data_IF_758111406614
#
_entry.id   IF_758111406614
#
_cell.length_a   1.000
_cell.length_b   1.000
_cell.length_c   1.000
_cell.angle_alpha   90.00
_cell.angle_beta   90.00
_cell.angle_gamma   90.00
#
_symmetry.space_group_name_H-M   'P 1'
#
loop_
_entity.id
_entity.type
_entity.pdbx_description
1 polymer ?
#
# COMPACT_ATOMS: atom_id res chain seq x y z
N UNK A 1 -10.31 22.56 2.54
CA UNK A 1 -11.86 22.60 2.81
C UNK A 1 -11.93 21.31 3.94
N UNK A 2 -12.02 21.55 5.17
CA UNK A 2 -12.89 20.10 5.90
C UNK A 2 -14.46 20.20 6.08
N UNK A 3 -14.93 19.03 5.69
CA UNK A 3 -16.50 18.87 5.54
C UNK A 3 -17.08 18.30 6.94
N UNK A 4 -17.59 18.37 7.91
CA UNK A 4 -18.26 18.17 9.15
C UNK A 4 -20.00 18.10 8.74
N UNK A 5 -19.95 16.68 8.52
CA UNK A 5 -21.70 16.47 8.63
C UNK A 5 -22.01 15.65 9.37
N UNK A 6 -22.66 16.28 10.63
CA UNK A 6 -23.86 16.09 11.47
C UNK A 6 -25.20 15.73 11.28
N UNK A 7 -25.60 14.77 11.54
CA UNK A 7 -27.14 13.89 11.28
C UNK A 7 -27.63 13.76 12.58
N UNK A 8 -28.40 14.53 12.97
CA UNK A 8 -29.25 13.74 14.29
C UNK A 8 -30.30 13.16 14.03
N UNK A 9 -30.26 12.11 14.35
CA UNK A 9 -31.25 11.01 14.63
C UNK A 9 -32.70 11.59 14.85
N UNK A 10 -33.28 11.64 13.18
CA UNK A 10 -34.94 11.70 13.95
C UNK A 10 -36.27 11.02 13.23
N UNK A 11 -36.84 10.58 14.31
CA UNK A 11 -38.20 9.48 14.04
C UNK A 11 -39.17 10.29 12.99
N UNK A 12 -39.83 9.66 12.29
CA UNK A 12 -41.27 9.44 11.58
C UNK A 12 -42.19 10.80 11.68
N UNK A 13 -42.01 11.22 10.38
CA UNK A 13 -43.34 11.56 9.44
C UNK A 13 -43.94 12.48 8.82
N UNK A 14 -44.85 11.80 7.54
CA UNK A 14 -45.42 12.89 6.51
C UNK A 14 -44.62 13.85 5.53
N UNK A 15 -44.93 12.52 4.08
CA UNK A 15 -45.68 13.00 2.85
C UNK A 15 -45.27 14.63 2.63
N UNK A 16 -44.64 14.82 1.47
CA UNK A 16 -45.37 15.36 0.17
C UNK A 16 -44.68 15.23 -1.22
N UNK A 17 -45.00 14.28 -2.08
CA UNK A 17 -45.05 15.29 -3.72
C UNK A 17 -43.90 15.85 -4.21
N UNK A 18 -43.58 14.81 -5.37
CA UNK A 18 -42.44 15.46 -6.75
C UNK A 18 -43.09 16.75 -7.38
N UNK A 19 -41.85 17.33 -7.93
CA UNK A 19 -41.74 17.59 -9.07
C UNK A 19 -40.54 17.87 -9.82
N UNK A 20 -39.97 17.63 -10.93
CA UNK A 20 -38.52 17.60 -11.08
C UNK A 20 -38.35 18.85 -12.19
N UNK A 21 -36.76 19.18 -11.61
CA UNK A 21 -35.96 20.34 -12.19
C UNK A 21 -34.64 20.00 -12.91
N UNK A 22 -34.64 20.44 -14.09
CA UNK A 22 -34.18 20.27 -15.40
C UNK A 22 -32.33 20.45 -15.24
N UNK A 23 -31.25 19.97 -15.41
CA UNK A 23 -29.55 19.94 -14.84
C UNK A 23 -28.83 20.87 -16.19
N UNK A 24 -28.59 21.43 -15.80
CA UNK A 24 -27.53 22.40 -16.25
C UNK A 24 -26.46 22.71 -15.37
N UNK A 25 -25.48 21.86 -15.23
CA UNK A 25 -24.22 21.88 -14.44
C UNK A 25 -23.25 22.54 -15.09
N UNK A 26 -22.97 23.74 -15.62
CA UNK A 26 -22.32 24.91 -15.72
C UNK A 26 -21.06 24.44 -14.96
N UNK A 27 -19.62 23.93 -16.13
CA UNK A 27 -18.52 24.03 -15.76
C UNK A 27 -18.11 25.77 -15.08
N UNK A 28 -17.75 25.84 -14.46
CA UNK A 28 -17.00 27.08 -14.15
C UNK A 28 -15.06 26.25 -13.79
N UNK A 29 -14.20 27.50 -14.68
CA UNK A 29 -13.00 27.54 -14.21
C UNK A 29 -12.54 28.23 -13.23
N UNK A 30 -11.73 28.58 -12.22
CA UNK A 30 -10.90 29.33 -11.99
C UNK A 30 -9.35 28.91 -11.05
N UNK A 31 -8.69 29.09 -11.48
CA UNK A 31 -7.64 30.03 -11.45
C UNK A 31 -7.50 29.90 -10.00
N UNK A 32 -5.98 29.83 -10.30
CA UNK A 32 -4.72 30.37 -8.96
C UNK A 32 -5.23 31.85 -7.88
N UNK A 33 -5.05 31.25 -6.64
CA UNK A 33 -5.26 32.30 -6.05
C UNK A 33 -5.03 31.93 -4.61
N UNK A 34 -3.80 32.59 -3.96
CA UNK A 34 -3.13 32.59 -2.48
C UNK A 34 -4.39 32.97 -1.94
N UNK A 35 -5.00 32.95 -0.73
CA UNK A 35 -5.24 33.24 0.69
C UNK A 35 -5.71 32.48 1.24
N UNK A 36 -5.30 32.42 2.64
CA UNK A 36 -5.58 32.98 4.18
C UNK A 36 -6.31 32.36 4.88
N UNK A 37 -5.67 31.58 5.97
CA UNK A 37 -6.16 30.59 7.02
C UNK A 37 -7.74 31.42 7.24
N UNK A 38 -8.36 30.65 7.73
CA UNK A 38 -9.89 31.01 8.74
C UNK A 38 -9.88 31.48 10.02
N UNK A 39 -10.61 32.03 10.74
CA UNK A 39 -9.80 32.44 12.25
C UNK A 39 -9.90 31.83 13.01
N UNK A 40 -9.18 31.48 14.47
CA UNK A 40 -9.43 30.86 15.74
C UNK A 40 -10.59 31.50 16.36
N UNK A 41 -11.64 30.91 16.55
CA UNK A 41 -12.53 31.81 17.25
C UNK A 41 -11.62 31.83 18.74
N UNK A 42 -11.93 32.44 18.93
CA UNK A 42 -11.86 33.46 20.00
C UNK A 42 -13.08 34.11 20.94
N UNK A 43 -12.54 32.92 21.82
CA UNK A 43 -13.51 33.76 23.15
C UNK A 43 -12.79 33.95 24.26
N UNK A 44 -12.38 34.92 25.04
CA UNK A 44 -11.92 35.31 25.95
C UNK A 44 -11.69 34.52 27.58
N UNK A 45 -11.13 34.17 27.87
CA UNK A 45 -9.79 34.63 28.99
C UNK A 45 -10.62 34.47 30.29
N UNK A 46 -10.27 33.66 31.32
CA UNK A 46 -10.06 33.91 32.45
C UNK A 46 -8.58 33.45 32.99
N UNK A 47 -7.45 34.83 33.66
CA UNK A 47 -6.23 34.64 33.57
C UNK A 47 -5.90 33.88 35.31
N UNK A 48 -4.54 33.56 35.42
CA UNK A 48 -3.91 32.99 36.24
C UNK A 48 -2.62 32.31 35.74
N UNK A 49 -1.34 32.16 36.28
CA UNK A 49 -0.69 31.82 35.60
C UNK A 49 0.64 32.40 34.51
N UNK A 50 0.80 33.42 34.74
CA UNK A 50 1.87 34.25 34.33
C UNK A 50 2.78 34.29 35.40
N UNK A 51 3.29 33.34 35.66
CA UNK A 51 4.73 33.51 36.86
C UNK A 51 5.99 32.34 36.78
N UNK A 52 7.38 32.67 36.29
CA UNK A 52 8.64 31.93 36.23
C UNK A 52 8.87 31.32 34.87
N UNK A 53 8.97 32.79 34.28
CA UNK A 53 10.78 32.32 33.30
C UNK A 53 11.49 32.50 34.07
N UNK A 54 12.74 31.74 34.36
CA UNK A 54 13.58 33.06 34.13
C UNK A 54 14.96 31.94 32.69
N UNK A 55 15.35 32.69 32.16
CA UNK A 55 16.10 32.40 30.92
C UNK A 55 17.45 31.88 31.36
N UNK A 56 17.75 30.93 30.11
CA UNK A 56 19.28 30.16 30.17
C UNK A 56 19.92 30.59 28.67
N UNK A 57 20.48 30.91 28.17
CA UNK A 57 21.04 30.89 26.72
C UNK A 57 22.26 30.12 26.81
N UNK A 58 22.51 29.21 25.33
CA UNK A 58 23.65 28.34 25.12
C UNK A 58 23.97 26.96 25.92
N UNK A 59 24.80 26.11 25.44
CA UNK A 59 25.37 25.35 24.20
C UNK A 59 25.01 23.92 24.19
N UNK A 60 25.32 23.76 22.69
CA UNK A 60 25.07 22.39 22.24
C UNK A 60 25.39 21.05 22.98
N UNK A 61 24.46 19.99 22.26
CA UNK A 61 25.21 18.88 21.76
C UNK A 61 24.22 17.84 21.76
N UNK A 62 23.95 17.28 21.09
CA UNK A 62 22.38 16.60 20.18
C UNK A 62 22.79 15.12 20.93
N UNK A 63 21.63 15.40 22.36
CA UNK A 63 21.64 13.57 23.11
C UNK A 63 19.79 13.40 22.88
N UNK A 64 19.49 11.65 22.67
CA UNK A 64 17.98 11.61 22.17
C UNK A 64 17.00 11.99 23.86
N UNK A 65 16.14 12.98 23.24
CA UNK A 65 15.35 12.92 23.89
C UNK A 65 13.64 12.09 23.79
N UNK A 66 14.46 11.55 24.60
CA UNK A 66 13.30 10.18 25.54
C UNK A 66 11.80 11.46 25.97
N UNK A 67 11.07 11.45 25.61
CA UNK A 67 10.13 12.14 26.28
C UNK A 67 9.14 11.62 27.61
N UNK A 68 9.94 11.92 28.89
CA UNK A 68 9.38 11.62 30.01
C UNK A 68 8.12 12.06 30.24
N UNK A 69 6.85 11.42 29.83
CA UNK A 69 5.80 12.30 30.71
C UNK A 69 5.38 11.21 32.01
N UNK A 70 5.85 12.09 33.14
CA UNK A 70 5.38 11.44 34.26
C UNK A 70 4.34 11.64 34.62
N UNK A 71 3.22 10.95 34.46
CA UNK A 71 2.00 10.79 35.50
C UNK A 71 2.74 9.68 35.89
N UNK A 72 2.95 9.58 37.19
CA UNK A 72 2.20 8.54 38.26
C UNK A 72 0.81 8.44 38.96
N UNK A 73 0.57 7.09 38.59
CA UNK A 73 -1.00 6.32 38.71
C UNK A 73 -0.83 6.33 40.40
N UNK A 74 -1.02 6.80 40.96
CA UNK A 74 -1.44 7.43 42.59
C UNK A 74 -2.74 7.71 42.97
N UNK A 75 -4.02 6.81 42.58
CA UNK A 75 -4.86 6.73 43.05
C UNK A 75 -6.05 5.97 42.26
N UNK A 76 -6.74 4.83 42.97
CA UNK A 76 -7.94 4.44 42.41
C UNK A 76 -8.44 3.56 41.35
N UNK A 77 -8.49 2.69 41.09
CA UNK A 77 -9.60 1.37 40.90
C UNK A 77 -9.35 0.25 41.75
N UNK A 78 -10.06 -0.04 42.63
CA UNK A 78 -9.50 -2.08 43.38
C UNK A 78 -10.67 -2.84 42.19
N UNK A 79 -9.86 -3.60 41.84
CA UNK A 79 -9.79 -5.11 41.47
C UNK A 79 -9.37 -5.65 39.90
N UNK A 80 -8.09 -6.49 40.32
CA UNK A 80 -7.92 -7.66 39.32
C UNK A 80 -6.33 -7.35 39.26
N UNK A 81 -5.47 -8.50 39.90
CA UNK A 81 -4.20 -8.74 39.76
C UNK A 81 -4.09 -9.19 38.69
N UNK A 82 -4.56 -9.42 37.19
CA UNK A 82 -4.28 -10.16 36.18
C UNK A 82 -3.66 -8.59 35.17
N UNK A 83 -4.24 -7.04 35.39
CA UNK A 83 -3.99 -6.07 34.63
C UNK A 83 -2.55 -5.62 34.37
N UNK A 84 -1.82 -5.82 35.31
CA UNK A 84 -0.06 -5.47 35.05
C UNK A 84 0.83 -6.02 34.01
N UNK A 85 0.21 -7.77 34.14
CA UNK A 85 0.81 -8.77 33.58
C UNK A 85 0.81 -8.40 31.74
N UNK A 86 -0.50 -8.27 31.97
CA UNK A 86 -1.18 -8.02 30.55
C UNK A 86 -0.66 -6.78 29.68
N UNK A 87 -0.69 -5.58 30.81
CA UNK A 87 0.08 -4.57 29.71
C UNK A 87 1.45 -4.36 29.53
N UNK A 88 2.03 -5.06 30.50
CA UNK A 88 3.32 -5.68 29.66
C UNK A 88 3.67 -6.32 28.48
N UNK A 89 2.83 -7.47 28.34
CA UNK A 89 3.35 -8.17 27.48
C UNK A 89 2.62 -7.52 26.15
N UNK A 90 1.35 -6.61 25.62
CA UNK A 90 1.12 -5.99 24.90
C UNK A 90 1.67 -4.40 24.40
N UNK A 91 2.69 -4.47 25.55
CA UNK A 91 3.87 -2.92 25.45
C UNK A 91 5.19 -3.56 24.39
N UNK A 92 5.36 -4.78 25.10
CA UNK A 92 6.21 -5.85 24.55
C UNK A 92 6.14 -6.19 23.16
N UNK A 93 4.77 -6.41 22.76
CA UNK A 93 4.22 -6.76 21.07
C UNK A 93 4.47 -5.82 20.40
N UNK A 94 4.06 -4.34 20.64
CA UNK A 94 3.97 -3.27 19.92
C UNK A 94 5.46 -2.98 19.67
N UNK A 95 6.22 -3.16 20.97
CA UNK A 95 7.64 -2.88 20.56
C UNK A 95 8.14 -3.74 19.57
N UNK A 96 8.06 -5.12 19.23
CA UNK A 96 8.56 -5.97 18.46
C UNK A 96 8.12 -5.88 16.93
N UNK A 97 6.90 -4.78 17.36
CA UNK A 97 6.51 -4.75 15.80
C UNK A 97 6.87 -3.24 15.26
N UNK A 98 7.41 -2.96 16.05
CA UNK A 98 7.64 -1.10 16.13
C UNK A 98 9.62 -1.68 15.27
N UNK A 99 10.14 -2.66 16.08
CA UNK A 99 10.91 -2.88 15.86
C UNK A 99 11.09 -4.02 13.92
N UNK A 100 12.15 -3.19 13.31
CA UNK A 100 11.56 -3.60 11.39
C UNK A 100 12.13 -4.62 10.92
N UNK A 101 13.32 -5.14 11.76
CA UNK A 101 13.98 -5.97 11.43
C UNK A 101 13.77 -7.69 12.36
N UNK A 102 13.00 -7.23 13.22
CA UNK A 102 12.40 -8.24 13.98
C UNK A 102 10.86 -8.82 13.03
N UNK A 103 9.99 -7.80 12.68
CA UNK A 103 8.92 -7.94 12.34
C UNK A 103 9.08 -8.60 11.00
N UNK A 104 10.05 -7.71 10.50
CA UNK A 104 10.23 -8.72 9.05
C UNK A 104 10.89 -9.79 8.88
N UNK A 105 11.54 -10.21 9.78
CA UNK A 105 11.56 -11.74 10.01
C UNK A 105 10.61 -12.85 10.39
N UNK A 106 9.56 -12.50 11.01
CA UNK A 106 8.48 -13.19 11.40
C UNK A 106 7.73 -13.28 10.86
N UNK A 107 7.28 -11.82 9.58
CA UNK A 107 6.81 -12.46 8.53
C UNK A 107 7.26 -13.30 7.41
N UNK A 108 8.56 -13.13 6.90
CA UNK A 108 9.47 -14.02 6.32
C UNK A 108 9.18 -15.52 6.57
N UNK A 109 9.28 -15.54 8.14
CA UNK A 109 8.87 -17.04 8.35
C UNK A 109 7.59 -17.75 8.01
N UNK A 110 6.65 -16.44 8.76
CA UNK A 110 5.56 -17.50 7.94
C UNK A 110 5.34 -17.47 6.80
N UNK A 111 5.50 -16.85 6.05
CA UNK A 111 5.34 -16.44 4.07
C UNK A 111 6.39 -18.45 3.56
N UNK A 112 7.54 -18.93 4.15
CA UNK A 112 7.93 -20.03 3.54
C UNK A 112 6.65 -21.36 4.17
N UNK A 113 5.99 -20.59 5.22
CA UNK A 113 4.99 -22.04 5.26
C UNK A 113 4.00 -21.82 4.78
N UNK A 114 3.54 -20.63 4.07
CA UNK A 114 2.20 -20.79 3.25
C UNK A 114 1.01 -21.36 4.36
N UNK A 115 0.98 -21.10 5.24
CA UNK A 115 -0.44 -21.06 5.67
C UNK A 115 -1.15 -20.18 5.94
N UNK A 116 -2.42 -20.80 5.51
CA UNK A 116 -3.52 -20.63 3.99
C UNK A 116 -4.24 -19.00 5.14
N UNK A 117 -3.90 -18.15 4.01
CA UNK A 117 -3.93 -16.42 4.20
C UNK A 117 -5.12 -15.72 3.77
N UNK A 118 -5.69 -16.26 4.95
CA UNK A 118 -7.35 -15.32 3.64
C UNK A 118 -7.06 -14.02 4.96
N UNK A 119 -7.48 -12.87 4.44
CA UNK A 119 -7.38 -11.76 4.76
C UNK A 119 -8.25 -11.90 5.90
N UNK A 120 -7.86 -10.81 6.74
CA UNK A 120 -8.90 -10.65 8.44
C UNK A 120 -9.94 -9.59 7.86
N UNK A 121 -11.37 -10.48 8.01
CA UNK A 121 -12.50 -9.64 7.67
C UNK A 121 -13.06 -8.98 8.87
N UNK A 122 -14.19 -7.95 8.56
CA UNK A 122 -14.35 -7.08 9.51
C UNK A 122 -15.82 -8.30 9.83
N UNK A 123 -15.98 -8.25 11.70
CA UNK A 123 -17.44 -8.52 12.24
C UNK A 123 -18.48 -8.16 10.56
N UNK A 124 -19.45 -9.04 10.64
CA UNK A 124 -20.52 -8.56 9.66
C UNK A 124 -21.25 -7.18 10.25
N UNK A 125 -21.82 -7.18 11.28
CA UNK A 125 -22.49 -5.77 11.78
C UNK A 125 -21.28 -4.36 11.20
N UNK A 126 -19.83 -4.92 12.31
CA UNK A 126 -19.28 -3.66 11.97
C UNK A 126 -19.15 -3.25 10.34
N UNK A 127 -18.94 -4.30 9.23
CA UNK A 127 -18.79 -4.14 8.12
C UNK A 127 -19.95 -3.44 7.34
N UNK A 128 -21.00 -3.70 7.58
CA UNK A 128 -22.50 -3.28 7.54
C UNK A 128 -22.35 -2.19 7.42
N UNK A 129 -21.79 -1.64 9.16
CA UNK A 129 -22.00 0.02 9.14
C UNK A 129 -20.63 0.89 8.21
N UNK A 130 -19.46 0.05 7.92
CA UNK A 130 -18.42 0.77 7.02
C UNK A 130 -19.68 0.85 5.36
N UNK A 131 -19.93 0.20 5.07
CA UNK A 131 -20.82 -0.05 3.75
C UNK A 131 -22.12 1.54 4.02
N UNK A 132 -22.45 1.65 5.15
CA UNK A 132 -23.73 2.70 5.32
C UNK A 132 -22.98 3.85 5.18
N UNK A 133 -21.63 3.96 6.55
CA UNK A 133 -20.72 5.15 6.44
C UNK A 133 -20.64 5.89 4.90
N UNK A 134 -19.85 4.49 4.10
CA UNK A 134 -19.24 4.69 2.70
C UNK A 134 -19.93 5.49 1.70
N UNK A 135 -21.39 5.16 1.82
CA UNK A 135 -22.61 5.28 0.88
C UNK A 135 -22.24 7.21 1.50
N UNK A 136 -22.99 7.37 2.64
CA UNK A 136 -23.17 8.32 3.48
C UNK A 136 -21.84 9.88 2.72
N UNK A 137 -21.02 9.25 2.94
CA UNK A 137 -19.43 10.17 2.03
C UNK A 137 -19.28 10.22 0.80
N UNK A 138 -19.61 8.95 0.16
CA UNK A 138 -19.63 9.34 -1.15
C UNK A 138 -21.07 9.77 -1.93
N UNK A 139 -21.51 10.09 -1.35
CA UNK A 139 -22.96 11.26 -1.82
C UNK A 139 -22.56 12.32 -1.96
N UNK A 140 -22.12 12.79 -0.69
CA UNK A 140 -21.69 14.22 -0.25
C UNK A 140 -20.02 14.39 -1.22
N UNK A 141 -19.35 14.02 -0.89
CA UNK A 141 -17.72 14.04 -1.28
C UNK A 141 -17.38 13.57 -2.88
N UNK A 142 -18.62 13.04 -3.44
CA UNK A 142 -18.27 12.18 -4.49
C UNK A 142 -17.28 10.85 -4.49
N UNK A 143 -17.28 9.76 -5.83
CA UNK A 143 -16.12 8.96 -5.60
C UNK A 143 -14.63 9.13 -5.84
N UNK A 144 -13.66 8.77 -4.48
CA UNK A 144 -12.17 8.89 -4.88
C UNK A 144 -11.59 7.71 -5.10
N UNK A 145 -10.63 7.34 -6.20
CA UNK A 145 -9.88 6.40 -6.23
C UNK A 145 -8.40 6.58 -5.88
N UNK A 146 -8.38 7.74 -5.03
CA UNK A 146 -6.53 7.75 -4.60
C UNK A 146 -6.71 7.45 -2.90
N UNK A 147 -5.63 7.29 -2.92
CA UNK A 147 -5.28 7.12 -0.98
C UNK A 147 -5.73 8.44 -0.16
N UNK A 148 -7.28 7.65 0.53
CA UNK A 148 -7.56 8.75 1.43
C UNK A 148 -8.25 7.94 2.86
N UNK A 149 -8.31 8.43 3.97
CA UNK A 149 -9.02 8.16 5.06
C UNK A 149 -10.09 9.35 5.49
N UNK A 150 -11.21 8.11 5.79
CA UNK A 150 -12.85 8.95 6.89
C UNK A 150 -12.52 8.24 8.31
N UNK A 151 -13.43 9.17 8.88
CA UNK A 151 -13.78 8.82 10.39
C UNK A 151 -14.88 8.93 10.47
N UNK A 152 -15.46 8.83 11.54
CA UNK A 152 -16.86 8.46 12.42
C UNK A 152 -17.38 8.09 13.46
N UNK A 153 -17.63 9.63 14.23
CA UNK A 153 -18.10 9.50 15.36
C UNK A 153 -19.59 8.79 15.45
N UNK A 154 -20.00 7.94 15.86
CA UNK A 154 -21.21 7.18 16.24
C UNK A 154 -21.64 7.74 17.81
N UNK A 155 -22.27 8.16 17.97
CA UNK A 155 -23.17 8.26 19.21
C UNK A 155 -24.36 8.27 19.40
N UNK A 156 -25.53 8.34 20.30
CA UNK A 156 -26.55 7.73 20.56
C UNK A 156 -27.71 8.53 19.82
N UNK A 157 -27.52 9.69 19.50
CA UNK A 157 -28.13 10.68 19.02
C UNK A 157 -27.60 11.19 18.03
N UNK A 158 -26.75 11.34 17.57
CA UNK A 158 -25.77 12.18 16.62
C UNK A 158 -25.14 11.12 15.94
N UNK A 159 -24.56 11.42 14.59
CA UNK A 159 -23.53 10.56 13.97
C UNK A 159 -22.44 11.84 13.69
N UNK A 160 -21.47 12.03 13.66
CA UNK A 160 -20.42 13.19 13.17
C UNK A 160 -19.17 12.39 12.18
N UNK A 161 -19.54 13.07 11.15
CA UNK A 161 -18.26 12.39 9.83
C UNK A 161 -17.52 13.66 9.78
N UNK A 162 -16.37 12.95 9.51
CA UNK A 162 -15.18 13.96 9.03
C UNK A 162 -14.38 13.62 7.85
N UNK A 163 -14.02 14.09 7.28
CA UNK A 163 -12.85 13.77 5.91
C UNK A 163 -13.69 14.12 4.59
N UNK A 164 -13.30 13.23 3.89
CA UNK A 164 -12.04 12.66 3.06
C UNK A 164 -10.38 13.51 3.18
N UNK A 165 -9.72 12.54 4.08
CA UNK A 165 -8.71 13.62 3.95
C UNK A 165 -7.54 12.84 3.59
N UNK A 166 -6.91 13.23 2.68
CA UNK A 166 -5.73 13.00 2.09
C UNK A 166 -3.72 12.96 2.02
N UNK A 167 -2.94 12.20 2.01
CA UNK A 167 -1.99 12.23 2.84
C UNK A 167 -0.99 13.52 1.81
N UNK A 168 -0.71 14.20 2.58
CA UNK A 168 0.67 14.90 2.31
C UNK A 168 1.78 14.52 1.92
N UNK A 169 2.65 13.71 1.46
CA UNK A 169 3.68 13.32 0.98
C UNK A 169 5.11 14.34 0.80
N UNK A 170 4.64 15.58 0.84
CA UNK A 170 5.57 16.58 0.69
C UNK A 170 6.17 16.87 1.98
N UNK A 171 5.40 16.91 2.86
CA UNK A 171 5.52 17.11 4.45
C UNK A 171 5.44 15.57 5.49
N UNK A 172 5.68 14.68 4.46
CA UNK A 172 5.77 13.36 5.47
C UNK A 172 4.10 12.97 6.16
N UNK A 173 3.78 13.74 5.96
CA UNK A 173 2.01 13.73 6.54
C UNK A 173 1.04 12.32 5.91
N UNK A 174 0.58 11.76 7.06
CA UNK A 174 -0.49 10.50 6.64
C UNK A 174 -1.96 10.97 6.29
N UNK A 175 -2.58 10.28 5.63
CA UNK A 175 -4.19 10.58 6.18
C UNK A 175 -4.95 10.07 7.49
N UNK A 176 -4.02 9.40 8.13
CA UNK A 176 -4.20 8.61 9.37
C UNK A 176 -3.91 9.28 10.56
N UNK A 177 -2.91 9.98 10.22
CA UNK A 177 -2.17 11.22 11.33
C UNK A 177 -3.50 12.91 11.52
N UNK A 178 -3.84 12.81 10.54
CA UNK A 178 -5.24 13.97 10.54
C UNK A 178 -6.34 13.28 11.65
N UNK A 179 -6.88 12.13 11.20
CA UNK A 179 -7.86 11.00 11.95
C UNK A 179 -7.74 11.18 13.31
N UNK A 180 -6.37 10.97 13.55
CA UNK A 180 -6.43 10.86 15.37
C UNK A 180 -5.99 11.71 15.83
N UNK A 181 -5.50 13.48 15.07
CA UNK A 181 -5.85 14.56 15.86
C UNK A 181 -7.10 15.10 15.97
N UNK A 182 -8.09 14.72 14.86
CA UNK A 182 -9.53 15.23 15.06
C UNK A 182 -10.20 14.42 15.87
N UNK A 183 -10.22 13.12 16.10
CA UNK A 183 -10.41 12.34 16.43
C UNK A 183 -10.22 12.65 18.28
N UNK A 184 -9.39 12.73 18.72
CA UNK A 184 -8.58 13.11 19.71
C UNK A 184 -9.08 14.63 20.24
N UNK A 185 -9.16 15.61 19.82
CA UNK A 185 -10.16 16.97 19.22
C UNK A 185 -11.33 16.87 20.32
N UNK A 186 -12.14 16.41 19.47
CA UNK A 186 -13.35 15.93 19.57
C UNK A 186 -14.01 15.46 20.52
N UNK A 187 -13.43 14.14 20.65
CA UNK A 187 -13.47 13.40 22.13
C UNK A 187 -13.20 14.21 23.68
N UNK A 188 -11.76 15.26 23.22
CA UNK A 188 -11.59 16.05 24.92
C UNK A 188 -12.82 17.33 24.86
N UNK A 189 -13.19 17.72 23.29
CA UNK A 189 -14.27 19.02 23.74
C UNK A 189 -15.67 18.56 24.16
N UNK A 190 -15.79 17.45 24.63
CA UNK A 190 -17.27 16.87 24.77
C UNK A 190 -17.14 15.94 25.96
N UNK A 191 -18.44 15.95 26.50
CA UNK A 191 -18.95 15.04 27.63
C UNK A 191 -19.00 14.01 27.00
N UNK A 192 -18.03 12.84 27.01
CA UNK A 192 -18.48 11.19 26.70
C UNK A 192 -19.08 10.63 27.42
N UNK A 193 -19.64 9.41 26.18
CA UNK A 193 -20.15 8.47 26.99
C UNK A 193 -19.35 6.91 26.54
N UNK A 194 -19.95 5.90 27.18
CA UNK A 194 -18.97 4.44 27.42
C UNK A 194 -19.85 3.93 25.95
N UNK A 195 -21.08 4.83 24.94
CA UNK A 195 -21.91 3.86 24.47
C UNK A 195 -21.05 4.51 23.06
N UNK A 196 -20.64 5.52 22.88
CA UNK A 196 -19.90 5.72 22.01
C UNK A 196 -18.48 4.81 21.29
N UNK A 197 -18.80 5.17 19.39
CA UNK A 197 -17.91 4.03 18.62
C UNK A 197 -17.50 5.22 17.84
N UNK A 198 -15.73 5.01 17.79
CA UNK A 198 -15.31 5.23 16.12
C UNK A 198 -15.26 4.13 15.09
N UNK A 199 -15.30 5.22 13.76
CA UNK A 199 -14.93 3.91 13.15
C UNK A 199 -14.16 5.07 11.68
N UNK A 200 -12.78 4.12 12.04
CA UNK A 200 -11.75 4.86 10.63
C UNK A 200 -11.65 3.99 9.63
N UNK A 201 -11.78 4.72 8.50
CA UNK A 201 -12.32 3.83 7.63
C UNK A 201 -10.59 4.61 6.72
N UNK A 202 -9.53 3.57 6.06
CA UNK A 202 -8.65 3.96 4.82
C UNK A 202 -8.54 3.59 3.38
N UNK A 203 -7.94 3.83 3.05
CA UNK A 203 -8.12 3.12 1.53
C UNK A 203 -6.53 1.74 1.49
N UNK A 204 -5.98 1.94 2.11
CA UNK A 204 -4.63 1.23 2.02
C UNK A 204 -4.74 1.13 3.73
N UNK A 205 -4.40 -0.03 4.35
CA UNK A 205 -4.32 -0.43 5.75
C UNK A 205 -3.40 0.53 6.56
N UNK A 206 -3.48 1.10 7.68
CA UNK A 206 -2.42 2.07 7.99
C UNK A 206 -1.05 1.01 8.21
N UNK A 207 0.03 1.88 7.62
CA UNK A 207 1.32 1.64 7.32
C UNK A 207 1.84 0.99 8.77
N UNK A 208 2.51 -0.13 8.94
CA UNK A 208 3.22 -0.74 9.92
C UNK A 208 5.05 -0.02 9.95
N UNK A 209 5.02 0.46 9.33
CA UNK A 209 6.48 0.93 9.31
C UNK A 209 6.82 2.61 8.77
N UNK A 210 7.46 3.81 9.30
CA UNK A 210 7.50 4.80 8.81
C UNK A 210 8.86 5.84 9.40
N UNK A 211 9.43 6.28 9.02
CA UNK A 211 10.36 6.83 9.76
C UNK A 211 10.05 7.75 11.49
N UNK A 212 8.71 7.81 11.63
CA UNK A 212 8.23 8.55 12.57
C UNK A 212 7.02 7.23 13.21
N UNK A 213 6.27 7.65 14.02
CA UNK A 213 4.88 7.11 14.48
C UNK A 213 4.74 6.18 13.40
N UNK A 214 4.63 4.94 13.13
CA UNK A 214 3.84 3.69 11.99
C UNK A 214 2.12 4.22 12.52
N UNK A 215 1.70 4.31 11.56
CA UNK A 215 -0.50 4.71 11.45
C UNK A 215 -0.70 3.51 11.93
N UNK A 216 -0.04 2.59 12.02
CA UNK A 216 -1.49 1.43 12.45
C UNK A 216 -0.49 1.24 13.97
N UNK A 217 0.37 1.56 14.54
CA UNK A 217 0.96 1.27 15.67
C UNK A 217 0.18 2.79 16.84
N UNK A 218 0.05 3.71 16.35
CA UNK A 218 -0.26 5.01 16.38
C UNK A 218 -1.66 4.75 16.74
N UNK A 219 -2.46 3.94 16.04
CA UNK A 219 -4.27 3.99 15.75
C UNK A 219 -3.77 3.15 16.81
N UNK A 220 -3.69 2.03 17.30
CA UNK A 220 -4.03 0.86 18.29
C UNK A 220 -3.48 1.75 19.82
N UNK A 221 -2.56 1.89 19.64
CA UNK A 221 -2.08 3.07 21.13
C UNK A 221 -3.30 3.95 21.71
N UNK A 222 -3.32 4.82 20.30
CA UNK A 222 -5.08 5.58 20.74
C UNK A 222 -6.56 5.16 21.07
N UNK A 223 -6.79 4.02 20.63
CA UNK A 223 -7.80 3.37 20.90
C UNK A 223 -7.74 2.73 22.22
N UNK A 224 -6.75 2.23 22.60
CA UNK A 224 -6.73 2.03 23.85
C UNK A 224 -6.77 3.20 25.00
N UNK A 225 -6.33 4.53 24.50
CA UNK A 225 -6.21 5.95 25.13
C UNK A 225 -7.57 5.83 25.57
N UNK A 226 -8.35 5.71 23.90
CA UNK A 226 -9.53 6.32 24.04
C UNK A 226 -10.68 5.54 24.39
N UNK A 227 -10.45 4.32 24.40
CA UNK A 227 -10.96 3.17 25.93
C UNK A 227 -11.27 3.21 27.13
N UNK A 228 -9.31 3.57 27.84
CA UNK A 228 -8.97 4.00 28.97
C UNK A 228 -9.78 5.27 29.02
N UNK A 229 -9.83 5.98 28.72
CA UNK A 229 -9.93 7.50 29.54
C UNK A 229 -11.48 7.82 29.15
N UNK A 230 -12.38 7.31 27.98
CA UNK A 230 -13.63 7.79 27.52
C UNK A 230 -14.75 6.37 27.61
N UNK A 231 -14.19 5.26 27.81
CA UNK A 231 -15.19 4.22 27.22
C UNK A 231 -15.38 3.78 25.87
N UNK A 232 -14.49 4.03 25.10
CA UNK A 232 -15.12 4.66 23.58
C UNK A 232 -14.39 3.43 22.79
N UNK A 233 -15.11 2.54 21.83
CA UNK A 233 -14.44 1.41 21.30
C UNK A 233 -14.27 1.98 19.83
N UNK A 234 -13.22 1.43 19.40
CA UNK A 234 -12.66 1.89 17.99
C UNK A 234 -12.73 0.60 16.81
N UNK A 235 -13.30 1.02 15.75
CA UNK A 235 -13.42 -0.15 14.21
C UNK A 235 -12.33 0.72 13.73
N UNK A 236 -11.38 -0.33 12.82
CA UNK A 236 -10.91 0.25 11.69
C UNK A 236 -10.99 -0.50 10.67
N UNK A 237 -11.42 0.15 9.06
CA UNK A 237 -11.81 -0.70 8.07
C UNK A 237 -10.76 -0.38 7.21
N UNK A 238 -10.01 -1.33 6.38
CA UNK A 238 -9.85 -0.86 5.22
C UNK A 238 -9.82 -1.84 3.85
N UNK A 239 -9.20 -1.10 2.66
CA UNK A 239 -9.75 -1.81 1.47
C UNK A 239 -8.56 -2.78 0.97
N UNK A 240 -7.36 -2.06 0.77
CA UNK A 240 -5.88 -3.15 0.53
C UNK A 240 -5.14 -3.16 1.74
N UNK A 241 -4.44 -4.26 1.35
CA UNK A 241 -3.01 -4.24 1.74
C UNK A 241 -2.26 -3.98 1.98
N UNK A 242 -1.60 -2.50 2.63
CA UNK A 242 -0.50 -2.42 1.78
C UNK A 242 0.45 -2.52 3.01
N UNK A 243 0.57 -2.64 4.37
CA UNK A 243 1.16 -3.39 4.80
C UNK A 243 2.44 -2.14 5.27
N UNK A 244 3.59 -2.96 4.81
CA UNK A 244 5.23 -1.72 5.30
C UNK A 244 6.03 -0.86 4.04
N UNK A 245 4.97 0.25 3.78
CA UNK A 245 5.75 1.43 2.69
C UNK A 245 7.14 1.53 3.38
N UNK A 246 8.28 1.78 2.05
CA UNK A 246 9.55 2.73 2.35
C UNK A 246 10.49 2.00 1.57
N UNK A 247 11.65 1.92 2.23
CA UNK A 247 12.74 0.98 2.19
C UNK A 247 12.89 0.05 1.95
N UNK A 248 11.49 -1.46 1.88
CA UNK A 248 10.94 -2.84 2.06
C UNK A 248 10.84 -2.91 0.75
N UNK A 249 10.07 -1.40 -0.18
CA UNK A 249 10.18 -1.81 -1.67
C UNK A 249 11.42 -2.91 -2.22
N UNK A 250 12.82 -2.89 -1.36
CA UNK A 250 14.28 -3.57 -1.83
C UNK A 250 14.28 -4.46 -1.71
N UNK A 251 13.46 -5.05 -0.49
CA UNK A 251 13.44 -6.32 0.13
C UNK A 251 13.45 -7.94 -0.82
N UNK A 252 12.80 -7.32 -1.56
CA UNK A 252 12.51 -8.45 -3.26
C UNK A 252 13.50 -7.78 -4.64
N UNK A 253 14.30 -6.74 -3.95
CA UNK A 253 15.25 -5.79 -5.38
C UNK A 253 16.03 -6.98 -5.82
N UNK A 254 16.59 -7.20 -5.01
CA UNK A 254 17.84 -8.42 -5.13
C UNK A 254 17.31 -9.66 -6.43
N UNK A 255 15.98 -9.71 -6.35
CA UNK A 255 15.63 -10.75 -7.38
C UNK A 255 15.54 -10.23 -8.42
N UNK A 256 16.41 -10.80 -9.90
CA UNK A 256 16.74 -10.62 -11.12
C UNK A 256 16.28 -11.67 -11.66
N UNK A 257 16.35 -11.64 -12.88
CA UNK A 257 15.95 -12.78 -13.75
C UNK A 257 17.05 -14.05 -13.45
N UNK A 258 18.41 -13.66 -13.42
CA UNK A 258 18.84 -14.79 -13.47
C UNK A 258 19.24 -15.06 -12.23
N UNK A 259 18.14 -14.84 -10.97
CA UNK A 259 17.69 -15.39 -9.82
C UNK A 259 16.74 -16.08 -10.28
N UNK A 260 15.90 -15.52 -10.68
CA UNK A 260 14.53 -16.59 -10.89
C UNK A 260 14.90 -17.81 -11.52
N UNK A 261 15.86 -17.55 -12.78
CA UNK A 261 16.35 -19.24 -13.58
C UNK A 261 17.09 -19.92 -12.79
N UNK A 262 17.96 -19.28 -12.38
CA UNK A 262 18.75 -20.17 -11.01
C UNK A 262 17.72 -21.17 -9.74
N UNK A 263 16.86 -20.21 -9.49
CA UNK A 263 15.76 -21.11 -8.46
C UNK A 263 14.86 -22.10 -9.23
N UNK A 264 15.05 -21.57 -9.98
CA UNK A 264 13.93 -22.60 -10.82
C UNK A 264 14.36 -23.98 -11.75
N UNK A 265 15.48 -23.49 -11.96
CA UNK A 265 16.45 -24.72 -12.32
C UNK A 265 16.67 -25.76 -11.05
N UNK A 266 16.91 -25.23 -10.32
CA UNK A 266 17.52 -25.85 -8.66
C UNK A 266 16.42 -26.73 -7.69
N UNK A 267 16.59 -27.84 -7.03
CA UNK A 267 15.10 -28.29 -5.92
C UNK A 267 15.53 -27.81 -4.93
N UNK A 268 16.77 -27.15 -4.10
CA UNK A 268 16.53 -26.84 -3.12
C UNK A 268 17.59 -25.71 -2.70
N UNK A 269 17.59 -25.02 -1.95
CA UNK A 269 18.39 -23.65 -1.46
C UNK A 269 19.71 -23.79 -0.89
N UNK A 270 20.29 -25.36 -0.83
CA UNK A 270 21.69 -25.40 -0.79
C UNK A 270 22.45 -26.00 -2.30
N UNK A 271 21.26 -26.51 -2.93
CA UNK A 271 21.92 -26.44 -5.07
C UNK A 271 22.01 -24.75 -5.51
N UNK A 272 21.04 -24.51 -5.18
CA UNK A 272 20.73 -23.00 -5.54
C UNK A 272 21.51 -21.80 -5.01
N UNK A 273 22.66 -22.84 -3.71
CA UNK A 273 23.35 -21.59 -3.34
C UNK A 273 25.11 -22.11 -4.25
N UNK A 274 24.79 -23.32 -4.78
CA UNK A 274 25.99 -24.09 -5.04
C UNK A 274 26.08 -23.51 -6.50
N UNK A 275 25.06 -23.39 -7.17
CA UNK A 275 24.72 -23.00 -8.37
C UNK A 275 24.89 -21.41 -8.65
N UNK A 276 24.86 -20.60 -7.44
CA UNK A 276 24.82 -19.39 -7.62
C UNK A 276 26.03 -18.64 -7.76
N UNK A 277 27.31 -18.83 -6.64
CA UNK A 277 28.21 -19.22 -6.63
C UNK A 277 29.06 -19.39 -8.04
N UNK A 278 28.81 -20.50 -8.55
CA UNK A 278 29.60 -20.62 -9.97
C UNK A 278 28.95 -19.45 -10.88
N UNK A 279 28.10 -18.82 -10.74
CA UNK A 279 27.19 -17.73 -11.62
C UNK A 279 27.85 -16.52 -11.05
N UNK A 280 28.46 -16.27 -10.10
CA UNK A 280 29.11 -15.30 -9.45
C UNK A 280 28.16 -14.02 -8.91
N UNK A 281 26.98 -14.95 -8.51
CA UNK A 281 25.36 -14.15 -7.57
C UNK A 281 25.45 -14.38 -6.59
N UNK A 282 25.01 -13.06 -6.08
CA UNK A 282 25.08 -13.69 -4.39
C UNK A 282 23.45 -14.26 -4.44
N UNK A 283 23.65 -14.76 -3.54
CA UNK A 283 22.74 -16.04 -3.46
C UNK A 283 21.53 -15.52 -2.07
N UNK A 284 20.54 -14.93 -2.40
CA UNK A 284 19.14 -15.16 -1.50
C UNK A 284 18.98 -16.16 -0.25
N UNK A 285 19.16 -15.25 0.30
CA UNK A 285 18.74 -16.33 1.83
C UNK A 285 17.77 -17.29 1.65
N UNK A 286 17.88 -18.46 2.44
CA UNK A 286 17.05 -19.85 2.40
C UNK A 286 15.34 -19.65 2.32
N UNK A 287 15.27 -18.63 3.29
CA UNK A 287 13.57 -17.79 3.28
C UNK A 287 13.01 -17.24 2.23
N UNK A 288 13.90 -16.13 1.72
CA UNK A 288 13.61 -15.76 -0.01
C UNK A 288 13.72 -16.40 -1.27
N UNK A 289 14.19 -17.95 -0.75
CA UNK A 289 14.25 -19.14 -1.68
C UNK A 289 12.89 -19.84 -1.91
N UNK A 290 12.81 -20.00 -1.03
CA UNK A 290 11.33 -20.62 -0.54
C UNK A 290 10.39 -20.22 -1.02
N UNK A 291 9.77 -18.52 -0.55
CA UNK A 291 9.24 -17.61 -1.37
C UNK A 291 9.17 -17.86 -2.80
N UNK A 292 10.29 -17.52 -3.28
CA UNK A 292 10.11 -17.55 -4.53
C UNK A 292 9.53 -18.88 -5.43
N UNK A 293 10.36 -20.01 -4.91
CA UNK A 293 10.02 -21.15 -5.51
C UNK A 293 8.24 -21.24 -6.06
N UNK A 294 7.60 -21.36 -5.17
CA UNK A 294 6.40 -21.88 -5.58
C UNK A 294 5.82 -20.99 -6.56
N UNK A 295 5.76 -19.58 -6.33
CA UNK A 295 5.36 -19.06 -7.63
C UNK A 295 5.41 -19.75 -9.20
N UNK A 296 7.08 -20.24 -9.33
CA UNK A 296 7.57 -20.43 -10.53
C UNK A 296 6.72 -21.74 -11.00
N UNK A 297 6.23 -22.56 -10.29
CA UNK A 297 5.43 -23.54 -10.87
C UNK A 297 3.90 -23.47 -11.50
N UNK A 298 3.52 -21.85 -10.81
CA UNK A 298 2.49 -22.03 -11.71
C UNK A 298 1.79 -20.30 -12.42
N UNK A 299 2.68 -19.96 -13.20
CA UNK A 299 3.22 -18.40 -13.88
C UNK A 299 2.59 -18.60 -14.87
N UNK A 300 1.17 -18.14 -14.73
CA UNK A 300 0.22 -17.52 -15.83
C UNK A 300 0.50 -15.76 -15.77
N UNK A 301 0.88 -15.56 -16.75
CA UNK A 301 1.43 -14.10 -16.57
C UNK A 301 1.37 -13.32 -18.05
N UNK A 302 0.40 -12.27 -17.79
CA UNK A 302 0.08 -11.35 -18.90
C UNK A 302 1.37 -10.24 -19.45
N UNK A 303 2.17 -10.29 -20.97
CA UNK A 303 3.00 -9.50 -20.15
C UNK A 303 2.39 -7.85 -20.74
N UNK A 304 1.44 -7.81 -21.53
CA UNK A 304 0.54 -7.09 -21.93
C UNK A 304 0.14 -5.88 -20.52
N UNK A 305 0.12 -6.23 -18.89
CA UNK A 305 -0.01 -5.56 -18.00
C UNK A 305 1.43 -4.94 -17.43
N UNK A 306 2.67 -5.94 -17.92
CA UNK A 306 3.51 -5.05 -17.74
C UNK A 306 4.78 -4.09 -18.21
N UNK A 307 3.95 -4.37 -19.67
CA UNK A 307 5.11 -3.61 -20.53
C UNK A 307 4.10 -2.41 -21.14
N UNK A 308 2.79 -1.84 -20.89
CA UNK A 308 2.38 -0.41 -20.32
C UNK A 308 3.57 0.91 -20.54
N UNK A 309 3.93 1.24 -21.63
CA UNK A 309 4.73 2.47 -21.86
C UNK A 309 5.69 3.06 -22.18
N UNK A 310 6.06 3.79 -22.87
CA UNK A 310 7.80 4.38 -23.77
C UNK A 310 8.67 3.43 -22.99
N UNK A 311 8.82 2.66 -22.12
CA UNK A 311 9.81 2.21 -21.42
C UNK A 311 10.50 0.76 -22.45
N UNK A 312 9.38 -0.02 -22.90
CA UNK A 312 9.84 -1.36 -23.62
C UNK A 312 10.97 -1.48 -24.78
N UNK A 313 10.71 -0.32 -25.47
CA UNK A 313 11.80 0.30 -26.54
C UNK A 313 13.14 0.29 -25.72
N UNK A 314 13.11 0.54 -24.60
CA UNK A 314 14.50 0.88 -24.23
C UNK A 314 15.38 -0.79 -23.97
N UNK A 315 14.58 -1.46 -23.95
CA UNK A 315 15.22 -2.96 -23.62
C UNK A 315 16.17 -3.51 -25.29
N UNK A 316 15.27 -3.14 -26.06
CA UNK A 316 16.02 -2.93 -27.48
C UNK A 316 17.11 -1.67 -27.97
N UNK A 317 17.78 -1.26 -27.46
CA UNK A 317 18.49 -0.09 -27.63
C UNK A 317 19.69 -0.47 -28.22
N UNK A 318 20.50 -1.99 -28.01
CA UNK A 318 20.94 -2.91 -28.42
C UNK A 318 21.67 -2.99 -30.17
N UNK A 319 20.22 -3.29 -30.39
CA UNK A 319 19.72 -3.18 -31.71
C UNK A 319 20.60 -2.05 -32.59
N UNK A 320 20.75 -0.77 -31.80
CA UNK A 320 21.23 0.02 -32.91
C UNK A 320 23.03 -0.09 -32.38
N UNK A 321 23.41 -0.64 -31.70
CA UNK A 321 24.93 -1.33 -31.84
C UNK A 321 25.29 -1.79 -33.06
N UNK A 322 24.63 -2.68 -33.48
CA UNK A 322 24.76 -3.47 -34.94
C UNK A 322 25.29 -2.80 -35.78
N UNK A 323 24.65 -1.59 -35.88
CA UNK A 323 25.10 -0.72 -36.93
C UNK A 323 25.75 0.69 -36.99
N UNK A 324 25.97 0.90 -35.43
CA UNK A 324 27.12 2.22 -34.63
C UNK A 324 28.06 2.30 -35.86
N UNK A 325 28.79 1.50 -36.46
CA UNK A 325 30.15 1.67 -37.23
C UNK A 325 30.00 1.76 -38.43
N UNK A 326 28.38 1.92 -39.18
CA UNK A 326 27.99 2.11 -40.32
C UNK A 326 28.07 3.67 -41.29
N UNK A 327 28.39 3.73 -42.24
CA UNK A 327 27.75 5.24 -42.90
C UNK A 327 26.84 5.51 -42.76
N UNK A 328 26.74 6.64 -42.40
CA UNK A 328 25.73 7.27 -42.03
C UNK A 328 24.50 7.26 -42.96
N UNK A 329 24.21 7.03 -44.42
CA UNK A 329 23.60 6.25 -45.23
C UNK A 329 22.79 5.10 -44.86
N UNK A 330 24.18 4.08 -44.50
CA UNK A 330 23.41 3.00 -44.50
C UNK A 330 22.44 2.64 -42.33
N UNK A 331 23.16 3.81 -41.86
CA UNK A 331 22.50 3.77 -40.55
C UNK A 331 21.16 4.17 -40.58
N UNK A 332 20.87 5.09 -41.20
CA UNK A 332 19.82 5.69 -41.59
C UNK A 332 18.83 4.60 -42.07
N UNK A 333 19.20 3.62 -43.26
CA UNK A 333 18.32 2.70 -43.50
C UNK A 333 17.89 1.53 -42.10
N UNK A 334 19.25 1.22 -41.08
CA UNK A 334 19.46 0.35 -40.27
C UNK A 334 18.05 0.87 -39.24
N UNK A 335 18.22 1.88 -38.61
CA UNK A 335 17.47 2.67 -37.97
C UNK A 335 16.08 2.53 -38.21
N UNK A 336 15.50 3.06 -39.62
CA UNK A 336 14.73 3.14 -39.83
C UNK A 336 13.90 1.40 -39.78
N UNK A 337 15.05 0.38 -40.53
CA UNK A 337 14.66 -0.96 -39.88
C UNK A 337 14.21 -1.53 -38.62
N UNK A 338 15.40 -0.59 -38.22
CA UNK A 338 14.90 -1.27 -36.33
C UNK A 338 13.88 -0.92 -35.89
N UNK A 339 13.43 0.12 -35.99
CA UNK A 339 12.40 1.12 -35.69
C UNK A 339 10.89 0.33 -36.36
N UNK A 340 11.27 -0.64 -37.33
CA UNK A 340 10.25 -1.25 -37.95
C UNK A 340 9.39 -2.53 -37.41
N UNK A 341 11.02 -3.37 -37.20
CA UNK A 341 10.63 -4.62 -36.56
C UNK A 341 10.25 -3.83 -35.34
N UNK A 342 10.59 -3.45 -34.45
CA UNK A 342 9.85 -2.85 -33.01
C UNK A 342 8.39 -2.47 -32.95
N UNK A 343 7.76 -1.82 -34.14
CA UNK A 343 6.47 -1.13 -34.31
C UNK A 343 5.74 -2.89 -34.37
N UNK A 344 6.63 -3.89 -35.67
CA UNK A 344 5.55 -4.89 -35.93
C UNK A 344 5.80 -5.93 -34.55
N UNK A 345 6.76 -6.01 -33.67
CA UNK A 345 6.93 -6.93 -32.81
C UNK A 345 5.63 -6.18 -31.37
N UNK A 346 5.46 -5.23 -31.25
CA UNK A 346 4.36 -4.77 -30.00
C UNK A 346 3.13 -5.10 -30.34
N UNK A 347 2.82 -6.05 -32.00
CA UNK A 347 1.57 -6.43 -31.58
C UNK A 347 1.61 -7.60 -30.98
N UNK A 348 2.46 -8.54 -30.95
CA UNK A 348 2.97 -9.69 -29.46
C UNK A 348 2.29 -9.63 -28.38
N UNK A 349 2.80 -8.07 -27.75
CA UNK A 349 2.61 -7.35 -26.52
C UNK A 349 1.27 -6.86 -26.43
N UNK A 350 0.43 -7.04 -27.40
CA UNK A 350 -0.59 -5.94 -27.37
C UNK A 350 -1.88 -7.35 -27.42
N UNK A 351 -1.69 -8.96 -27.72
CA UNK A 351 -2.54 -9.57 -27.48
C UNK A 351 -2.93 -10.01 -25.82
N UNK A 352 -3.60 -10.20 -25.41
CA UNK A 352 -4.19 -10.12 -23.82
C UNK A 352 -4.38 -11.48 -24.11
N UNK A 353 -3.37 -12.03 -23.34
CA UNK A 353 -2.96 -13.99 -23.14
C UNK A 353 -2.45 -13.55 -22.14
N UNK A 354 -2.91 -14.31 -21.08
CA UNK A 354 -2.08 -15.01 -19.85
C UNK A 354 -1.54 -16.25 -20.39
N UNK A 355 -0.07 -16.66 -20.12
CA UNK A 355 0.52 -17.50 -21.15
C UNK A 355 2.19 -17.98 -20.45
N UNK A 356 2.64 -18.60 -20.43
CA UNK A 356 3.78 -19.11 -20.11
C UNK A 356 4.82 -18.54 -20.70
N UNK A 357 6.10 -18.28 -19.64
CA UNK A 357 7.19 -17.50 -19.84
C UNK A 357 8.03 -18.08 -21.24
N UNK A 358 7.90 -19.40 -21.54
CA UNK A 358 8.05 -20.19 -22.07
C UNK A 358 7.68 -19.84 -23.62
N UNK A 359 6.03 -19.83 -23.56
CA UNK A 359 5.51 -19.54 -24.78
C UNK A 359 5.68 -18.15 -25.68
N UNK A 360 6.20 -17.01 -24.62
CA UNK A 360 6.46 -16.00 -24.81
C UNK A 360 7.42 -15.79 -25.02
N UNK A 361 8.53 -16.49 -24.60
CA UNK A 361 10.36 -16.75 -25.31
C UNK A 361 10.19 -16.75 -26.69
N UNK A 362 9.19 -18.17 -27.05
CA UNK A 362 9.80 -18.78 -28.65
C UNK A 362 8.76 -18.16 -29.17
N UNK A 363 7.41 -17.33 -28.86
CA UNK A 363 6.93 -16.67 -29.63
C UNK A 363 7.78 -15.11 -30.10
N UNK A 364 8.57 -14.90 -29.26
CA UNK A 364 9.37 -13.93 -30.01
C UNK A 364 10.29 -14.32 -30.86
N UNK A 365 11.35 -15.61 -30.61
CA UNK A 365 11.88 -16.28 -31.52
C UNK A 365 11.94 -16.51 -32.65
N UNK A 366 10.31 -17.18 -33.27
CA UNK A 366 9.78 -17.11 -34.33
C UNK A 366 9.72 -15.88 -35.11
N UNK A 367 8.76 -15.02 -34.00
CA UNK A 367 8.72 -13.68 -34.54
C UNK A 367 9.80 -13.18 -35.26
N UNK A 368 11.03 -13.05 -34.92
CA UNK A 368 12.49 -12.51 -35.42
C UNK A 368 12.75 -13.39 -36.67
N UNK A 369 12.52 -14.82 -36.70
CA UNK A 369 12.79 -15.48 -37.95
C UNK A 369 12.30 -15.55 -38.96
N UNK A 370 10.57 -15.47 -38.69
CA UNK A 370 9.62 -14.99 -39.81
C UNK A 370 9.43 -13.58 -40.45
N UNK A 371 10.10 -12.69 -39.41
CA UNK A 371 10.42 -10.94 -40.06
C UNK A 371 11.01 -10.90 -41.13
N UNK A 372 10.35 -10.20 -42.24
CA UNK A 372 11.04 -10.16 -43.48
C UNK A 372 11.59 -8.85 -43.59
N UNK A 373 12.88 -8.65 -43.16
CA UNK A 373 13.68 -7.50 -43.35
C UNK A 373 13.99 -7.26 -44.74
N UNK A 374 14.10 -5.86 -44.58
CA UNK A 374 13.93 -5.03 -46.13
C UNK A 374 15.31 -5.38 -46.73
N UNK A 375 14.91 -5.53 -48.26
CA UNK A 375 16.28 -6.40 -49.12
C UNK A 375 17.28 -5.03 -49.62
N UNK A 376 17.19 -3.95 -48.73
CA UNK A 376 18.48 -3.16 -48.76
C UNK A 376 19.65 -3.21 -48.11
N UNK A 377 19.44 -4.06 -46.79
CA UNK A 377 20.62 -4.48 -45.85
C UNK A 377 20.76 -5.79 -46.44
N UNK A 378 22.38 -5.93 -46.24
CA UNK A 378 23.23 -6.95 -46.31
C UNK A 378 22.74 -8.00 -45.50
N UNK A 379 22.76 -9.62 -46.01
CA UNK A 379 22.88 -10.79 -45.15
C UNK A 379 23.21 -10.72 -43.75
N UNK A 380 24.43 -10.36 -43.79
CA UNK A 380 25.35 -10.21 -42.13
C UNK A 380 24.50 -9.06 -41.84
N UNK A 381 24.33 -7.93 -41.80
CA UNK A 381 23.30 -6.96 -40.82
C UNK A 381 22.26 -7.73 -40.82
N UNK A 382 21.48 -8.27 -41.37
CA UNK A 382 19.71 -9.14 -41.29
C UNK A 382 20.13 -9.95 -40.30
N UNK A 383 21.25 -10.76 -40.41
CA UNK A 383 21.79 -11.61 -39.20
C UNK A 383 21.81 -10.95 -37.99
N UNK A 384 22.64 -10.39 -38.08
CA UNK A 384 22.79 -10.01 -36.77
C UNK A 384 21.69 -8.87 -36.08
N UNK A 385 20.76 -8.15 -36.44
CA UNK A 385 20.13 -7.74 -36.57
C UNK A 385 18.79 -8.67 -35.53
N UNK A 386 18.84 -9.88 -36.33
CA UNK A 386 17.77 -10.84 -35.92
C UNK A 386 18.56 -11.22 -34.59
N UNK A 387 19.63 -11.18 -34.43
CA UNK A 387 19.97 -12.71 -33.57
C UNK A 387 20.11 -11.24 -32.41
N UNK A 388 20.38 -10.09 -32.34
CA UNK A 388 20.55 -9.16 -31.09
C UNK A 388 19.09 -8.89 -31.10
N UNK A 389 17.65 -8.62 -32.02
CA UNK A 389 16.29 -8.85 -31.38
C UNK A 389 15.98 -9.74 -30.59
N UNK A 390 16.61 -10.82 -30.81
CA UNK A 390 16.35 -12.31 -30.11
C UNK A 390 16.65 -11.95 -28.92
N UNK A 391 17.78 -12.05 -28.82
CA UNK A 391 18.38 -11.57 -26.91
C UNK A 391 17.91 -10.63 -26.42
N UNK A 392 17.51 -9.38 -26.72
CA UNK A 392 16.49 -8.38 -26.53
C UNK A 392 15.48 -8.78 -26.13
N UNK A 393 14.78 -9.74 -26.89
CA UNK A 393 13.56 -10.34 -26.63
C UNK A 393 13.55 -11.06 -25.43
N UNK A 394 14.42 -12.32 -25.13
CA UNK A 394 14.87 -12.45 -23.98
C UNK A 394 15.37 -12.10 -22.75
N UNK A 395 15.77 -11.03 -22.88
CA UNK A 395 16.16 -10.11 -21.80
C UNK A 395 15.12 -9.33 -21.31
N UNK A 396 14.02 -9.12 -22.39
CA UNK A 396 12.79 -8.28 -22.08
C UNK A 396 12.01 -9.02 -21.31
N UNK A 397 11.71 -10.23 -21.95
CA UNK A 397 10.90 -11.05 -21.39
C UNK A 397 11.20 -11.77 -19.55
N UNK A 398 12.37 -12.12 -19.56
CA UNK A 398 12.74 -12.45 -18.46
C UNK A 398 12.85 -11.35 -17.44
N UNK A 399 13.13 -10.48 -17.92
CA UNK A 399 13.46 -9.25 -16.96
C UNK A 399 11.96 -8.79 -16.35
N UNK A 400 10.80 -8.78 -17.23
CA UNK A 400 9.22 -8.51 -16.63
C UNK A 400 8.87 -10.21 -16.00
N UNK A 401 9.25 -10.98 -16.15
CA UNK A 401 9.01 -12.12 -15.80
C UNK A 401 9.45 -11.85 -13.97
N UNK A 402 10.41 -11.95 -13.77
CA UNK A 402 11.08 -11.39 -12.66
C UNK A 402 10.49 -10.42 -11.94
N UNK A 403 10.12 -8.76 -12.57
CA UNK A 403 9.20 -7.94 -11.50
C UNK A 403 7.96 -8.68 -11.57
N UNK A 404 7.55 -9.10 -12.14
CA UNK A 404 5.90 -10.10 -11.70
C UNK A 404 6.09 -11.09 -10.65
N UNK A 405 7.09 -11.49 -10.39
CA UNK A 405 7.62 -12.33 -9.37
C UNK A 405 7.99 -11.16 -8.06
N UNK A 406 8.51 -10.40 -8.53
CA UNK A 406 8.61 -9.33 -6.67
C UNK A 406 7.47 -9.18 -6.84
N UNK A 407 6.58 -8.51 -7.96
CA UNK A 407 5.12 -7.46 -7.21
C UNK A 407 4.32 -8.56 -6.83
N UNK A 408 4.17 -9.84 -6.79
CA UNK A 408 3.93 -10.72 -6.43
C UNK A 408 4.14 -11.27 -4.87
N UNK A 409 5.61 -11.40 -4.69
CA UNK A 409 6.06 -11.59 -3.50
C UNK A 409 6.07 -10.53 -2.36
N UNK A 410 5.55 -8.87 -2.89
CA UNK A 410 5.93 -8.09 -2.38
C UNK A 410 4.12 -7.94 -2.10
N UNK A 411 3.33 -8.37 -2.63
CA UNK A 411 1.75 -8.18 -2.02
C UNK A 411 1.52 -9.08 -1.03
N UNK A 412 1.86 -10.96 -0.91
CA UNK A 412 2.01 -11.54 -0.46
C UNK A 412 2.90 -11.36 0.75
N UNK A 413 3.87 -10.44 1.36
CA UNK A 413 4.63 -10.07 2.25
C UNK A 413 3.63 -9.27 3.09
N UNK A 414 3.41 -7.99 1.90
CA UNK A 414 2.16 -7.45 2.58
C UNK A 414 1.06 -7.73 3.22
N UNK A 415 0.28 -8.54 2.71
CA UNK A 415 -0.54 -9.38 2.98
C UNK A 415 -0.55 -9.81 4.15
N UNK A 416 0.51 -11.00 4.46
CA UNK A 416 0.98 -11.19 5.44
C UNK A 416 1.21 -10.54 7.17
N UNK A 417 1.79 -9.53 6.70
CA UNK A 417 2.38 -8.56 7.49
C UNK A 417 1.04 -7.82 8.26
N UNK A 418 -0.13 -7.79 7.59
CA UNK A 418 -1.15 -6.86 8.09
C UNK A 418 -1.99 -8.20 8.98
N UNK A 419 -2.22 -9.36 8.51
CA UNK A 419 -3.01 -10.11 8.97
C UNK A 419 -1.95 -10.72 10.26
N UNK A 420 -0.50 -10.80 10.23
CA UNK A 420 -0.04 -11.34 11.67
C UNK A 420 -0.12 -10.03 12.84
N UNK A 421 -0.49 -8.45 12.16
CA UNK A 421 -0.49 -7.49 13.12
C UNK A 421 -1.56 -7.85 13.75
N UNK A 422 -2.62 -7.61 13.04
CA UNK A 422 -4.16 -7.84 13.57
C UNK A 422 -4.45 -9.08 14.21
N UNK A 423 -3.86 -10.02 14.01
CA UNK A 423 -4.10 -11.58 14.81
C UNK A 423 -3.43 -11.69 16.13
N UNK A 424 -2.05 -10.62 16.27
CA UNK A 424 -1.68 -10.43 17.59
C UNK A 424 -2.12 -9.44 18.73
N UNK A 425 -2.19 -8.07 17.90
CA UNK A 425 -3.10 -7.24 18.82
C UNK A 425 -4.53 -7.32 18.65
N UNK A 426 -5.21 -8.49 18.51
CA UNK A 426 -6.59 -9.01 18.72
C UNK A 426 -6.80 -9.98 19.82
N UNK A 427 -5.02 -10.29 20.18
CA UNK A 427 -5.51 -11.75 21.50
C UNK A 427 -5.56 -10.35 22.72
N UNK A 428 -5.24 -8.75 22.53
CA UNK A 428 -5.28 -8.06 24.04
C UNK A 428 -5.97 -6.93 24.12
N UNK A 429 -6.91 -6.72 22.33
CA UNK A 429 -7.83 -5.26 22.13
C UNK A 429 -9.02 -5.85 21.60
N UNK A 430 -9.06 -7.24 22.20
CA UNK A 430 -10.89 -7.53 21.56
C UNK A 430 -11.82 -7.13 22.07
N UNK A 431 -11.92 -6.69 23.45
CA UNK A 431 -12.66 -5.42 24.07
C UNK A 431 -13.37 -4.32 23.48
N UNK A 432 -12.39 -3.69 22.78
CA UNK A 432 -12.30 -2.26 22.31
C UNK A 432 -11.78 -1.73 21.33
N UNK A 433 -10.97 -2.82 20.66
CA UNK A 433 -10.75 -2.42 18.38
C UNK A 433 -10.66 -3.36 18.20
N UNK A 434 -11.59 -3.45 17.37
CA UNK A 434 -11.33 -3.98 15.95
C UNK A 434 -10.66 -3.43 14.31
N UNK A 435 -10.09 -4.62 13.76
CA UNK A 435 -9.48 -3.99 12.88
C UNK A 435 -9.46 -5.11 11.46
N UNK A 436 -9.84 -4.66 10.30
CA UNK A 436 -9.84 -5.52 9.16
C UNK A 436 -10.29 -5.00 8.00
N UNK A 437 -10.55 -5.84 7.13
CA UNK A 437 -10.73 -5.81 5.46
C UNK A 437 -12.17 -5.40 5.30
N UNK A 438 -12.52 -4.57 5.10
CA UNK A 438 -14.00 -3.92 4.68
C UNK A 438 -14.10 -4.64 2.91
N UNK A 439 -15.42 -5.88 3.42
CA UNK A 439 -15.38 -7.09 2.28
C UNK A 439 -17.01 -5.86 1.42
N UNK A 440 -16.67 -5.72 0.06
CA UNK A 440 -17.76 -5.05 -0.48
C UNK A 440 -18.73 -6.33 -1.53
N UNK A 441 -19.84 -6.35 -1.45
CA UNK A 441 -20.55 -7.73 -2.17
C UNK A 441 -20.42 -7.81 -3.80
N UNK A 442 -19.64 -6.49 -4.02
CA UNK A 442 -18.67 -6.25 -5.75
C UNK A 442 -17.98 -7.54 -6.29
N UNK A 443 -17.32 -7.80 -4.89
CA UNK A 443 -16.02 -8.95 -4.84
C UNK A 443 -16.53 -10.19 -4.74
N UNK A 444 -17.98 -10.87 -5.27
CA UNK A 444 -18.15 -11.98 -5.31
C UNK A 444 -17.67 -12.84 -6.16
N UNK A 445 -16.82 -13.84 -6.60
CA UNK A 445 -16.40 -14.73 -7.12
C UNK A 445 -17.37 -14.49 -8.51
N UNK A 446 -17.44 -14.29 -9.75
CA UNK A 446 -18.25 -14.79 -10.65
C UNK A 446 -18.18 -16.22 -10.67
N UNK A 447 -19.38 -17.03 -10.05
CA UNK A 447 -19.18 -18.53 -10.53
C UNK A 447 -18.97 -18.78 -11.83
N UNK A 448 -17.61 -19.26 -12.40
CA UNK A 448 -18.00 -19.69 -13.70
C UNK A 448 -18.91 -20.72 -13.88
N UNK A 449 -19.96 -20.85 -14.81
CA UNK A 449 -20.61 -21.30 -15.22
C UNK A 449 -20.31 -22.25 -16.35
#
# INVERSE_FOLDING_TARGET
>A
MAVSITKRGGAQSHSSKAVPGDRLSRKRSLSDGYEKEPPLCTRKRLAALQALQPRCETDGATELAILKTSCTPDSCVKGGTETETDTGSFLELMSSWADTQYSVKKVLQHLRFRQADDNVPLNESVNKKFLEFRHDITEECGTEDKQHSWAVIEKREEIVMYGPYYPNYNNGEHSEDIIIKQTQELLECQSVSEDWKVYVFTTNSPCLARNTHACMLNLVQKAQEWWSMYGVKTCIGYLKCWGFKGAKETLFKDINYIQVDCVDQTEDHKRYAEAAEKTEINPLCDIVFAAVKPPLRFPRFALINIVQGHSWKSWFKKINSVFESLPEEEKEICTQEANAVLEAAQVLLSEERSERVEECLERGCAFALDYTFSSKLSDAIRDQMRLTFQQCWKEMVRGKYAEFIREKLTEDFNQCTVQLFIKDVAKFTKEYLEIGRIHFLEEAPQVAQ
#
